data_IF_912380004058
#
_entry.id   IF_912380004058
#
_cell.length_a   1.000
_cell.length_b   1.000
_cell.length_c   1.000
_cell.angle_alpha   90.00
_cell.angle_beta   90.00
_cell.angle_gamma   90.00
#
_symmetry.space_group_name_H-M   'P 1'
#
loop_
_entity.id
_entity.type
_entity.pdbx_description
1 polymer ?
#
# COMPACT_ATOMS: atom_id res chain seq x y z
N UNK A 1 1.21 -20.40 17.70
CA UNK A 1 2.69 -20.52 18.01
C UNK A 1 3.39 -19.81 17.79
N UNK A 2 4.15 -19.47 19.18
CA UNK A 2 5.22 -17.94 19.03
C UNK A 2 4.93 -16.58 18.45
N UNK A 3 4.23 -16.01 19.15
CA UNK A 3 3.97 -14.12 19.03
C UNK A 3 5.45 -14.03 19.47
N UNK A 4 6.25 -14.42 19.16
CA UNK A 4 7.95 -13.47 19.80
C UNK A 4 7.24 -12.11 19.61
N UNK A 5 7.13 -11.04 21.06
CA UNK A 5 6.24 -10.13 21.14
C UNK A 5 8.07 -9.37 20.54
N UNK A 6 8.13 -8.46 19.72
CA UNK A 6 9.22 -7.83 19.13
C UNK A 6 9.42 -7.18 20.00
N UNK A 7 11.43 -7.19 20.03
CA UNK A 7 11.77 -6.12 21.19
C UNK A 7 11.21 -4.73 20.56
N UNK A 8 10.87 -3.49 21.70
CA UNK A 8 10.41 -2.16 21.18
C UNK A 8 11.38 -1.40 20.27
N UNK A 9 12.52 -1.91 20.30
CA UNK A 9 13.25 -0.67 19.50
C UNK A 9 13.45 -0.99 17.91
N UNK A 10 13.45 -2.93 17.70
CA UNK A 10 13.13 -3.40 16.73
C UNK A 10 11.72 -3.06 15.60
N UNK A 11 10.65 -2.91 16.39
CA UNK A 11 9.25 -2.49 15.89
C UNK A 11 9.66 -1.07 15.35
N UNK A 12 10.00 -0.06 16.57
CA UNK A 12 10.30 1.28 15.59
C UNK A 12 11.09 1.47 14.61
N UNK A 13 12.26 1.04 14.83
CA UNK A 13 13.16 0.78 13.77
C UNK A 13 12.53 0.18 12.14
N UNK A 14 11.44 -0.82 12.05
CA UNK A 14 10.51 -1.07 11.34
C UNK A 14 9.49 -0.07 11.03
N UNK A 15 9.08 0.52 11.83
CA UNK A 15 8.06 1.50 11.37
C UNK A 15 9.08 2.90 10.56
N UNK A 16 10.03 2.98 11.05
CA UNK A 16 10.80 4.23 10.33
C UNK A 16 11.35 3.94 9.20
N UNK A 17 11.26 2.61 9.09
CA UNK A 17 11.70 2.05 7.46
C UNK A 17 10.22 1.79 6.43
N UNK A 18 9.05 2.17 7.22
CA UNK A 18 8.05 1.71 6.14
C UNK A 18 7.53 3.68 6.45
N UNK A 19 8.05 4.34 6.91
CA UNK A 19 7.78 5.75 7.00
C UNK A 19 8.62 6.12 5.63
N UNK A 20 9.68 5.97 5.33
CA UNK A 20 10.80 6.23 4.22
C UNK A 20 10.28 5.53 3.05
N UNK A 21 9.79 4.51 3.13
CA UNK A 21 9.20 3.97 1.96
C UNK A 21 7.78 4.32 1.23
N UNK A 22 7.08 4.87 2.61
CA UNK A 22 6.17 5.52 2.06
C UNK A 22 6.34 7.61 1.70
N UNK A 23 7.55 7.94 1.93
CA UNK A 23 7.79 8.84 1.55
C UNK A 23 8.59 8.95 -0.19
N UNK A 24 9.21 7.59 -0.03
CA UNK A 24 9.63 6.97 -1.61
C UNK A 24 8.42 7.05 -2.63
N UNK A 25 7.25 6.87 -2.56
CA UNK A 25 6.13 6.98 -3.36
C UNK A 25 6.14 8.23 -3.59
N UNK A 26 6.67 9.07 -3.77
CA UNK A 26 6.19 10.54 -3.53
C UNK A 26 7.53 11.01 -5.02
N UNK A 27 8.46 10.09 -4.89
CA UNK A 27 9.78 10.22 -5.89
C UNK A 27 9.81 10.07 -7.14
N UNK A 28 10.20 11.31 -8.18
CA UNK A 28 9.99 11.45 -9.33
C UNK A 28 10.56 10.01 -10.22
N UNK A 29 11.16 9.01 -10.04
CA UNK A 29 11.71 7.84 -10.58
C UNK A 29 10.49 6.75 -10.27
N UNK A 30 9.87 6.59 -11.35
CA UNK A 30 8.83 4.96 -11.68
C UNK A 30 9.54 4.07 -10.64
N UNK A 31 10.95 3.62 -10.88
CA UNK A 31 11.66 2.64 -10.30
C UNK A 31 11.79 2.82 -8.98
N UNK A 32 12.03 3.69 -8.48
CA UNK A 32 12.35 3.90 -6.55
C UNK A 32 11.07 3.70 -6.16
N UNK A 33 9.67 4.34 -6.59
CA UNK A 33 8.50 4.29 -6.30
C UNK A 33 7.70 2.51 -6.40
N UNK A 34 8.37 1.79 -7.61
CA UNK A 34 8.15 0.42 -7.42
C UNK A 34 8.93 -0.05 -6.30
N UNK A 35 10.29 -0.11 -5.87
CA UNK A 35 10.84 -0.71 -5.09
C UNK A 35 10.54 -0.70 -3.75
N UNK A 36 9.43 0.95 -3.33
CA UNK A 36 8.92 1.26 -2.31
C UNK A 36 7.90 0.27 -2.22
N UNK A 37 6.94 0.20 -3.25
CA UNK A 37 5.90 -0.56 -2.92
C UNK A 37 5.59 -1.72 -2.87
N UNK A 38 7.31 -2.16 -3.44
CA UNK A 38 7.48 -3.84 -3.47
C UNK A 38 7.78 -4.35 -1.65
N UNK A 39 8.68 -3.26 -1.35
CA UNK A 39 9.13 -3.08 0.09
C UNK A 39 7.54 -3.14 1.17
N UNK A 40 6.86 -2.53 1.14
CA UNK A 40 5.21 -1.90 1.57
C UNK A 40 4.70 -3.24 1.50
N UNK A 41 4.28 -3.69 -0.05
CA UNK A 41 4.15 -5.04 0.13
C UNK A 41 4.23 -6.24 0.52
N UNK A 42 5.92 -6.42 0.39
CA UNK A 42 6.47 -7.52 1.45
C UNK A 42 6.25 -7.46 3.04
N UNK A 43 5.98 -5.93 3.46
CA UNK A 43 6.09 -5.81 5.00
C UNK A 43 4.43 -5.99 5.75
N UNK A 44 3.48 -5.68 4.94
CA UNK A 44 2.00 -5.83 4.98
C UNK A 44 1.34 -7.24 4.69
N UNK A 45 2.11 -8.06 3.95
CA UNK A 45 1.96 -9.25 3.77
C UNK A 45 2.80 -10.36 5.05
N UNK A 46 3.56 -9.82 5.69
CA UNK A 46 4.62 -10.85 6.66
C UNK A 46 4.05 -10.18 7.91
N UNK A 47 3.11 -9.02 8.22
CA UNK A 47 2.83 -8.73 9.89
C UNK A 47 1.71 -7.81 9.89
N UNK A 48 1.20 -7.95 10.60
CA UNK A 48 0.01 -7.24 11.51
C UNK A 48 0.83 -5.72 12.15
N UNK A 49 0.27 -4.48 10.85
CA UNK A 49 0.95 -3.56 11.61
C UNK A 49 -0.02 -2.24 11.59
N UNK A 50 -1.30 -2.78 12.40
CA UNK A 50 -2.55 -2.09 12.74
C UNK A 50 -2.34 -0.73 13.41
N UNK A 51 -1.59 -0.38 14.40
CA UNK A 51 -1.42 0.70 14.93
C UNK A 51 -0.80 1.63 13.76
N UNK A 52 0.45 1.23 13.56
CA UNK A 52 0.94 2.42 12.12
C UNK A 52 0.21 2.26 11.08
N UNK A 53 -0.63 1.22 10.52
CA UNK A 53 -1.46 1.38 9.43
C UNK A 53 -2.56 2.60 9.99
N UNK A 54 -3.19 2.42 10.95
CA UNK A 54 -4.58 3.23 11.82
C UNK A 54 -3.91 4.91 11.71
N UNK A 55 -2.91 4.88 12.12
CA UNK A 55 -2.13 6.40 12.35
C UNK A 55 -1.72 6.86 10.75
N UNK A 56 -1.25 6.60 9.79
CA UNK A 56 -0.50 6.81 8.61
C UNK A 56 -1.71 6.40 7.36
N UNK A 57 -3.01 5.47 7.68
CA UNK A 57 -3.78 5.59 6.76
C UNK A 57 -4.39 6.46 5.44
N UNK A 58 -3.94 7.65 5.84
CA UNK A 58 -4.38 8.73 4.46
C UNK A 58 -3.51 9.32 3.97
N UNK A 59 -2.10 9.01 4.44
CA UNK A 59 -1.15 9.84 4.10
C UNK A 59 -0.81 8.60 2.47
N UNK A 60 -0.61 7.37 2.94
CA UNK A 60 -0.59 6.05 2.36
C UNK A 60 -1.33 5.97 1.73
N UNK A 61 -3.14 6.23 2.01
CA UNK A 61 -4.02 6.29 0.56
C UNK A 61 -3.98 6.94 -0.89
N UNK A 62 -3.72 8.44 0.22
CA UNK A 62 -3.09 9.86 -0.60
C UNK A 62 -1.75 8.95 -2.01
N UNK A 63 -0.96 8.58 -1.61
CA UNK A 63 0.16 8.18 -2.20
C UNK A 63 0.33 7.13 -3.01
N UNK A 64 -0.55 5.70 -2.63
CA UNK A 64 -1.42 4.72 -3.78
C UNK A 64 -2.40 5.39 -4.47
N UNK A 65 -3.43 6.11 -4.15
CA UNK A 65 -4.17 7.03 -5.45
C UNK A 65 -3.10 7.61 -6.63
N UNK A 66 -1.85 8.50 -6.01
CA UNK A 66 -1.51 8.42 -6.96
C UNK A 66 -0.35 7.77 -8.00
N UNK A 67 0.04 6.90 -7.20
CA UNK A 67 0.68 5.35 -8.05
C UNK A 67 -0.14 5.02 -8.97
N UNK A 68 -1.46 4.74 -8.43
CA UNK A 68 -2.82 4.32 -9.60
C UNK A 68 -3.43 5.11 -10.75
N UNK A 69 -3.25 6.30 -10.35
CA UNK A 69 -3.53 7.65 -11.44
C UNK A 69 -2.56 7.72 -12.21
N UNK A 70 -1.30 7.75 -11.52
CA UNK A 70 -0.35 8.36 -12.52
C UNK A 70 1.12 7.44 -13.25
N UNK A 71 1.21 6.03 -12.52
CA UNK A 71 1.95 5.08 -12.49
C UNK A 71 1.26 3.81 -13.43
N UNK A 72 2.25 3.41 -14.30
CA UNK A 72 1.75 2.63 -15.34
C UNK A 72 2.34 0.91 -14.98
N UNK A 73 1.98 0.01 -15.37
CA UNK A 73 2.46 -1.05 -15.41
C UNK A 73 2.05 -1.76 -13.79
N UNK A 74 3.88 -2.28 -13.92
CA UNK A 74 4.05 -2.89 -12.72
C UNK A 74 3.72 -1.99 -11.27
N UNK A 75 4.28 -0.50 -11.76
CA UNK A 75 3.44 0.04 -10.45
C UNK A 75 1.91 0.36 -10.28
N UNK A 76 1.42 0.20 -10.83
CA UNK A 76 -0.21 0.17 -10.81
C UNK A 76 -0.62 -1.40 -10.29
N UNK A 77 0.39 -2.50 -10.52
CA UNK A 77 -0.24 -3.79 -10.07
C UNK A 77 0.23 -3.83 -8.62
N UNK A 78 1.23 -3.20 -8.42
CA UNK A 78 2.06 -3.04 -7.07
C UNK A 78 1.15 -2.13 -5.83
N UNK A 79 0.68 -0.96 -6.35
CA UNK A 79 -0.05 -0.68 -5.71
C UNK A 79 -1.18 -0.78 -5.51
N UNK A 80 -1.89 -1.13 -6.63
CA UNK A 80 -3.04 -2.03 -6.29
C UNK A 80 -3.04 -3.41 -5.15
N UNK A 81 -2.28 -4.22 -5.25
CA UNK A 81 -2.05 -5.22 -4.23
C UNK A 81 -1.50 -4.51 -2.63
N UNK A 82 -0.71 -3.36 -2.88
CA UNK A 82 -0.59 -2.43 -1.22
C UNK A 82 -2.20 -2.13 -0.81
N UNK A 83 -2.45 -1.71 -1.42
CA UNK A 83 -3.89 -0.90 -1.40
C UNK A 83 -5.00 -2.44 -0.87
N UNK A 84 -5.04 -3.56 -1.32
CA UNK A 84 -5.49 -4.77 -1.27
C UNK A 84 -4.94 -5.30 0.50
N UNK A 85 -3.80 -4.81 0.63
CA UNK A 85 -3.43 -5.52 1.82
C UNK A 85 -3.83 -3.98 3.05
N UNK A 86 -3.77 -3.53 2.75
CA UNK A 86 -4.10 -1.88 3.21
C UNK A 86 -4.99 -2.41 3.98
N UNK A 87 -6.48 -2.30 2.79
CA UNK A 87 -7.85 -2.97 3.21
C UNK A 87 -7.96 -3.88 4.31
N UNK A 88 -7.59 -5.08 4.16
CA UNK A 88 -7.32 -6.46 4.89
C UNK A 88 -6.80 -6.29 5.80
N UNK A 89 -5.81 -5.20 6.73
CA UNK A 89 -5.43 -5.23 7.86
C UNK A 89 -6.25 -3.70 8.32
N UNK A 90 -6.77 -2.97 7.93
CA UNK A 90 -8.12 -1.89 8.59
C UNK A 90 -9.39 -2.70 8.75
N UNK A 91 -9.83 -3.43 7.79
CA UNK A 91 -10.86 -4.79 8.61
C UNK A 91 -11.64 -3.83 8.12
N UNK A 92 -13.30 -3.94 8.96
CA UNK A 92 -14.86 -3.76 8.01
C UNK A 92 -14.89 -2.74 9.40
N UNK A 93 -13.82 -1.72 9.84
CA UNK A 93 -14.36 -0.51 10.50
C UNK A 93 -14.24 0.31 9.93
N UNK A 94 -14.74 1.47 9.97
CA UNK A 94 -15.45 3.05 9.37
C UNK A 94 -13.80 3.45 8.78
N UNK A 95 -12.56 3.09 9.73
CA UNK A 95 -11.47 3.84 8.55
C UNK A 95 -11.05 2.87 7.62
N UNK A 96 -11.39 1.53 7.62
CA UNK A 96 -11.10 0.75 6.73
C UNK A 96 -12.11 0.89 5.14
N UNK A 97 -13.46 1.30 5.36
CA UNK A 97 -13.98 1.39 4.61
C UNK A 97 -13.93 2.62 4.32
N UNK A 98 -13.29 3.77 4.63
CA UNK A 98 -12.87 5.07 4.54
C UNK A 98 -12.05 4.74 3.33
N UNK A 99 -10.98 4.22 3.57
CA UNK A 99 -9.68 3.78 2.50
C UNK A 99 -10.03 3.30 1.22
N UNK A 100 -11.51 1.83 1.33
CA UNK A 100 -12.06 1.26 0.23
C UNK A 100 -12.40 2.22 -0.51
N UNK A 101 -13.43 3.16 0.05
CA UNK A 101 -14.15 4.11 -0.43
C UNK A 101 -13.15 4.81 -1.42
N UNK A 102 -12.61 5.81 -0.92
CA UNK A 102 -11.51 6.52 -1.50
C UNK A 102 -11.20 6.23 -3.02
N UNK A 103 -10.68 4.60 -2.85
CA UNK A 103 -9.58 4.06 -3.52
C UNK A 103 -10.97 3.61 -5.03
N UNK A 104 -11.76 2.77 -4.67
CA UNK A 104 -12.97 1.96 -5.20
C UNK A 104 -12.89 2.39 -6.68
N UNK A 105 -13.08 3.37 -7.07
CA UNK A 105 -13.67 4.09 -8.08
C UNK A 105 -12.15 4.04 -9.04
N UNK A 106 -11.20 4.30 -8.66
CA UNK A 106 -9.72 3.81 -9.12
C UNK A 106 -9.85 2.90 -9.32
N UNK A 107 -10.19 1.57 -8.80
CA UNK A 107 -9.85 0.00 -9.13
C UNK A 107 -10.62 -0.28 -10.21
N UNK A 108 -11.58 0.11 -10.41
CA UNK A 108 -12.91 -0.14 -10.87
C UNK A 108 -12.05 0.57 -12.58
N UNK A 109 -11.81 1.65 -12.30
CA UNK A 109 -11.16 2.30 -13.92
C UNK A 109 -10.05 1.84 -14.33
N UNK A 110 -8.84 0.96 -13.58
CA UNK A 110 -7.59 0.67 -13.31
C UNK A 110 -8.15 -1.03 -14.44
N UNK A 111 -9.32 -1.71 -13.36
CA UNK A 111 -9.73 -3.11 -13.93
C UNK A 111 -10.48 -2.71 -15.57
N UNK A 112 -11.48 -1.43 -15.74
CA UNK A 112 -12.16 -1.87 -16.75
C UNK A 112 -11.14 -1.01 -17.88
N UNK A 113 -10.01 -0.60 -17.61
CA UNK A 113 -9.22 0.16 -18.86
C UNK A 113 -8.61 -0.84 -19.81
N UNK A 114 -8.94 -1.29 -21.13
CA UNK A 114 -8.43 -2.20 -21.62
C UNK A 114 -7.14 -2.05 -22.49
N UNK A 115 -6.48 -0.75 -21.90
CA UNK A 115 -5.19 -0.29 -22.14
C UNK A 115 -4.37 -0.44 -21.51
N UNK A 116 -5.15 -0.59 -19.68
CA UNK A 116 -3.77 -0.85 -18.67
C UNK A 116 -3.37 -2.39 -18.72
N UNK A 117 -2.42 -2.64 -18.40
CA UNK A 117 -1.37 -3.94 -18.12
C UNK A 117 -2.23 -4.75 -17.57
N UNK A 118 -2.31 -6.38 -18.01
CA UNK A 118 -2.78 -7.64 -17.40
C UNK A 118 -2.72 -7.55 -16.11
N UNK A 119 -1.36 -7.52 -15.25
CA UNK A 119 -1.33 -7.45 -14.51
C UNK A 119 -1.65 -6.22 -13.31
N UNK A 120 -1.71 -5.37 -13.83
CA UNK A 120 -2.76 -4.11 -12.85
C UNK A 120 -3.83 -4.16 -12.97
N UNK A 121 -4.44 -5.19 -13.96
CA UNK A 121 -5.85 -5.66 -13.98
C UNK A 121 -6.53 -6.39 -12.85
N UNK A 122 -5.44 -7.63 -12.78
CA UNK A 122 -5.50 -8.86 -11.89
C UNK A 122 -5.01 -8.39 -10.60
N UNK A 123 -4.37 -7.32 -9.90
CA UNK A 123 -3.75 -6.76 -8.98
C UNK A 123 -5.38 -6.48 -7.65
#
# INVERSE_FOLDING_TARGET
GSEAASEPGQEEEVEDRLKEHMDTLLDKSAKARQAALQSLRLALSSKSLSEFLLERRLTLTDSLEKCLKKGKGEEQALAGTVLTLLCLQMGSGPEGEEVFRSLKPLLVSVLTDSTASPSARQS
#
